data_IF_909355714320
#
_entry.id   IF_909355714320
#
_cell.length_a   1.000
_cell.length_b   1.000
_cell.length_c   1.000
_cell.angle_alpha   90.00
_cell.angle_beta   90.00
_cell.angle_gamma   90.00
#
_symmetry.space_group_name_H-M   'P 1'
#
loop_
_entity.id
_entity.type
_entity.pdbx_description
1 polymer ?
#
# COMPACT_ATOMS: atom_id res chain seq x y z
N UNK A 1 2.49 -11.83 -21.25
CA UNK A 1 1.74 -11.66 -20.18
C UNK A 1 1.95 -10.97 -19.13
N UNK A 2 1.00 -10.12 -18.36
CA UNK A 2 1.45 -9.93 -17.28
C UNK A 2 0.55 -9.88 -16.38
N UNK A 3 0.52 -10.04 -15.01
CA UNK A 3 -0.47 -10.24 -13.71
C UNK A 3 -0.06 -9.08 -13.07
N UNK A 4 -1.81 -8.49 -12.92
CA UNK A 4 -2.25 -7.49 -11.48
C UNK A 4 -2.12 -8.42 -10.46
N UNK A 5 -1.82 -7.57 -8.93
CA UNK A 5 -2.06 -8.32 -7.86
C UNK A 5 -2.92 -7.47 -7.15
N UNK A 6 -3.76 -7.26 -6.53
CA UNK A 6 -4.62 -6.58 -5.47
C UNK A 6 -4.69 -6.82 -4.11
N UNK A 7 -3.83 -6.18 -3.54
CA UNK A 7 -3.89 -6.43 -1.94
C UNK A 7 -4.22 -5.64 -1.17
N UNK A 8 -4.46 -4.05 -1.29
CA UNK A 8 -4.96 -3.43 -0.43
C UNK A 8 -6.36 -3.52 0.31
N UNK A 9 -6.40 -4.24 1.81
CA UNK A 9 -7.71 -4.33 2.25
C UNK A 9 -8.69 -4.84 1.48
N UNK A 10 -8.54 -5.47 0.16
CA UNK A 10 -9.60 -6.09 -0.10
C UNK A 10 -10.84 -6.66 0.69
N UNK A 11 -12.05 -6.40 0.49
CA UNK A 11 -13.11 -7.00 0.63
C UNK A 11 -13.65 -8.10 -0.62
N UNK A 12 -14.74 -9.08 -0.21
CA UNK A 12 -15.03 -10.13 -1.35
C UNK A 12 -15.90 -9.38 -2.18
N UNK A 13 -16.94 -8.43 -2.29
CA UNK A 13 -17.42 -7.70 -2.88
C UNK A 13 -16.50 -6.68 -3.98
N UNK A 14 -15.31 -6.05 -3.17
CA UNK A 14 -14.37 -5.08 -4.12
C UNK A 14 -13.50 -5.75 -4.94
N UNK A 15 -13.63 -7.14 -4.35
CA UNK A 15 -12.56 -8.35 -5.26
C UNK A 15 -13.47 -8.76 -6.25
N UNK A 16 -14.55 -8.79 -6.33
CA UNK A 16 -15.46 -9.15 -7.29
C UNK A 16 -15.72 -7.93 -8.37
N UNK A 17 -15.89 -6.54 -8.33
CA UNK A 17 -15.82 -5.09 -8.56
C UNK A 17 -14.51 -5.37 -9.49
N UNK A 18 -13.64 -5.51 -8.76
CA UNK A 18 -12.09 -5.03 -9.85
C UNK A 18 -11.93 -6.51 -10.53
N UNK A 19 -12.30 -7.87 -10.43
CA UNK A 19 -12.44 -8.77 -11.36
C UNK A 19 -13.09 -8.33 -12.58
N UNK A 20 -14.09 -7.99 -12.31
CA UNK A 20 -15.47 -7.36 -13.72
C UNK A 20 -14.82 -6.58 -14.55
N UNK A 21 -14.14 -5.37 -13.88
CA UNK A 21 -13.12 -4.60 -14.03
C UNK A 21 -12.04 -4.75 -15.56
N UNK A 22 -11.54 -5.52 -14.87
CA UNK A 22 -10.24 -6.34 -15.67
C UNK A 22 -9.99 -7.33 -16.33
N UNK A 23 -10.93 -8.54 -15.91
CA UNK A 23 -11.22 -9.55 -16.67
C UNK A 23 -10.73 -9.59 -18.47
N UNK A 24 -9.96 -10.44 -18.71
CA UNK A 24 -9.96 -10.42 -20.35
C UNK A 24 -8.80 -9.09 -20.81
N UNK A 25 -8.64 -8.08 -19.89
CA UNK A 25 -7.26 -7.27 -20.39
C UNK A 25 -6.14 -7.64 -19.81
N UNK A 26 -6.09 -8.37 -18.59
CA UNK A 26 -4.73 -9.21 -17.75
C UNK A 26 -5.11 -10.15 -17.34
N UNK A 27 -3.90 -10.90 -16.39
CA UNK A 27 -4.16 -12.10 -15.33
C UNK A 27 -4.08 -11.18 -14.26
N UNK A 28 -4.93 -11.73 -13.32
CA UNK A 28 -4.97 -11.06 -12.19
C UNK A 28 -5.06 -12.05 -10.81
N UNK A 29 -4.58 -11.44 -9.96
CA UNK A 29 -4.64 -12.56 -8.75
C UNK A 29 -4.79 -11.23 -6.87
N UNK A 30 -5.52 -12.00 -6.35
CA UNK A 30 -5.99 -11.19 -5.17
C UNK A 30 -5.98 -11.98 -4.01
N UNK A 31 -5.31 -10.70 -2.95
CA UNK A 31 -4.51 -11.45 -1.52
C UNK A 31 -5.34 -10.80 -0.47
N UNK A 32 -6.47 -11.03 -0.05
CA UNK A 32 -7.56 -10.98 0.84
C UNK A 32 -6.99 -11.26 2.35
N UNK A 33 -6.59 -10.44 2.83
CA UNK A 33 -5.65 -10.41 4.59
C UNK A 33 -6.98 -10.48 5.28
N UNK A 34 -7.18 -9.40 6.22
CA UNK A 34 -7.91 -9.17 7.69
C UNK A 34 -9.35 -9.55 7.23
N UNK A 35 -10.31 -8.80 6.00
CA UNK A 35 -11.35 -9.13 5.73
C UNK A 35 -11.80 -10.93 5.48
N UNK A 36 -10.64 -11.81 5.14
CA UNK A 36 -10.65 -13.22 5.10
C UNK A 36 -9.87 -14.14 6.36
N UNK A 37 -9.08 -13.16 7.29
CA UNK A 37 -8.49 -14.18 8.48
C UNK A 37 -8.99 -13.71 9.68
N UNK A 38 -9.94 -12.39 10.07
CA UNK A 38 -10.14 -11.55 11.49
C UNK A 38 -11.38 -10.67 10.59
N UNK A 39 -12.56 -11.78 10.61
CA UNK A 39 -13.98 -10.96 10.22
C UNK A 39 -15.06 -11.65 11.04
N UNK A 40 -14.68 -11.55 12.33
CA UNK A 40 -15.32 -12.04 13.04
C UNK A 40 -16.26 -10.74 14.44
N UNK A 41 -16.67 -9.98 13.71
CA UNK A 41 -17.44 -9.41 14.20
C UNK A 41 -16.65 -8.09 15.20
N UNK A 42 -15.63 -8.45 15.19
CA UNK A 42 -14.71 -7.27 16.34
C UNK A 42 -14.02 -6.03 15.41
N UNK A 43 -13.67 -4.89 16.16
CA UNK A 43 -12.60 -4.48 15.58
C UNK A 43 -11.41 -4.96 15.28
N UNK A 44 -10.55 -5.27 14.14
CA UNK A 44 -9.26 -5.74 14.35
C UNK A 44 -8.17 -4.69 14.63
N UNK A 45 -7.17 -5.01 15.45
CA UNK A 45 -5.93 -4.48 15.74
C UNK A 45 -5.36 -3.50 15.07
N UNK A 46 -5.38 -2.50 14.17
CA UNK A 46 -4.17 -1.64 13.23
C UNK A 46 -2.82 -2.07 14.02
N UNK A 47 -2.62 -2.87 13.48
CA UNK A 47 -0.69 -2.96 13.88
C UNK A 47 -0.05 -3.25 12.80
N UNK A 48 1.53 -2.14 12.59
CA UNK A 48 1.88 -2.24 11.32
C UNK A 48 3.81 -2.65 11.90
N UNK A 49 4.50 -2.97 11.36
CA UNK A 49 5.81 -3.31 11.32
C UNK A 49 6.67 -2.59 10.23
N UNK A 50 7.22 -2.01 10.94
CA UNK A 50 8.53 -0.98 9.13
C UNK A 50 9.61 -0.58 9.40
N UNK A 51 10.35 -0.54 8.22
CA UNK A 51 12.01 -0.48 8.97
C UNK A 51 12.29 0.95 8.42
N UNK A 52 13.17 1.20 9.33
CA UNK A 52 13.20 2.74 10.01
C UNK A 52 14.69 3.21 9.12
N UNK A 53 15.49 2.18 9.26
CA UNK A 53 16.89 2.32 8.95
C UNK A 53 17.77 1.28 8.28
N UNK A 54 18.50 1.26 7.15
CA UNK A 54 19.56 0.56 6.65
C UNK A 54 20.82 1.11 6.65
N UNK A 55 21.85 0.79 7.27
CA UNK A 55 23.16 0.74 7.59
C UNK A 55 23.14 1.88 7.77
N UNK A 56 22.58 2.06 8.84
CA UNK A 56 22.15 4.19 9.78
C UNK A 56 21.88 4.65 9.64
N UNK A 57 21.35 4.60 8.06
CA UNK A 57 20.73 5.62 7.20
C UNK A 57 19.49 5.40 7.49
N UNK A 58 18.84 6.85 7.13
CA UNK A 58 17.02 6.79 7.29
C UNK A 58 16.37 6.18 5.78
N UNK A 59 15.48 5.12 5.92
CA UNK A 59 14.87 4.70 5.19
C UNK A 59 13.21 5.58 4.98
N UNK A 60 12.63 5.90 3.52
CA UNK A 60 11.37 6.22 3.54
C UNK A 60 10.49 5.26 2.53
N UNK A 61 9.18 5.07 2.99
CA UNK A 61 8.21 4.57 2.08
C UNK A 61 7.06 5.98 1.34
N UNK A 62 7.43 6.51 0.09
CA UNK A 62 6.62 6.90 -0.28
C UNK A 62 4.97 6.39 -1.36
N UNK A 63 4.08 6.67 -0.61
CA UNK A 63 2.93 5.93 -1.00
C UNK A 63 1.81 7.07 -1.67
N UNK A 64 1.25 6.33 -3.00
CA UNK A 64 -0.06 7.71 -3.28
C UNK A 64 -0.84 7.83 -2.67
N UNK A 65 -1.58 7.35 -1.44
CA UNK A 65 -1.94 8.15 -0.53
C UNK A 65 -0.69 8.77 0.72
N UNK A 66 -1.25 9.95 0.60
CA UNK A 66 -0.98 10.89 1.41
C UNK A 66 -0.23 10.20 2.97
N UNK A 67 -1.69 10.08 3.63
CA UNK A 67 -1.64 9.83 4.85
C UNK A 67 -0.87 8.20 5.01
N UNK A 68 -0.09 7.80 4.14
CA UNK A 68 0.42 6.29 4.45
C UNK A 68 2.00 6.58 4.29
N UNK A 69 2.63 8.26 3.92
CA UNK A 69 4.08 8.20 4.25
C UNK A 69 4.33 8.43 5.67
N UNK A 70 5.51 7.69 6.10
CA UNK A 70 6.44 7.52 6.70
C UNK A 70 7.98 7.51 6.89
N UNK A 71 8.36 8.74 7.28
CA UNK A 71 9.53 8.61 7.77
C UNK A 71 9.98 9.64 8.68
N UNK A 72 10.32 9.43 9.77
CA UNK A 72 10.63 10.81 10.89
C UNK A 72 11.68 12.18 10.32
N UNK A 73 12.18 11.99 8.97
CA UNK A 73 13.30 12.73 8.62
C UNK A 73 12.33 13.46 7.77
N UNK A 74 12.05 14.55 7.81
CA UNK A 74 10.91 15.14 6.75
C UNK A 74 12.48 16.00 5.89
N UNK A 75 13.55 16.34 6.15
CA UNK A 75 14.60 16.47 5.38
C UNK A 75 15.13 15.48 4.14
N UNK A 76 15.23 14.20 4.86
CA UNK A 76 15.00 12.63 3.61
C UNK A 76 14.00 12.59 3.26
N UNK A 77 12.74 12.94 3.16
CA UNK A 77 11.29 12.96 2.55
C UNK A 77 11.26 13.77 1.42
N UNK A 78 11.99 15.13 1.81
CA UNK A 78 11.69 16.56 0.78
C UNK A 78 13.33 16.09 -0.31
N UNK A 79 14.02 15.47 0.04
CA UNK A 79 15.06 14.94 -1.14
C UNK A 79 14.53 13.58 -2.01
N UNK A 80 14.09 12.79 -1.09
CA UNK A 80 13.48 11.53 -2.01
C UNK A 80 12.73 12.19 -3.15
N UNK A 81 11.53 13.09 -2.37
CA UNK A 81 10.63 13.77 -3.18
C UNK A 81 11.09 14.41 -4.58
N UNK A 82 11.86 14.99 -4.18
CA UNK A 82 13.09 16.04 -5.16
C UNK A 82 13.40 15.16 -6.51
N UNK A 83 13.90 14.10 -6.13
CA UNK A 83 14.86 12.93 -6.83
C UNK A 83 13.91 12.18 -7.65
N UNK A 84 12.63 11.76 -6.80
CA UNK A 84 11.82 10.82 -7.51
C UNK A 84 10.62 11.78 -8.53
N UNK A 85 10.77 13.06 -8.50
CA UNK A 85 9.89 14.06 -8.85
C UNK A 85 8.69 14.26 -8.75
N UNK A 86 8.26 13.68 -7.62
CA UNK A 86 7.08 13.53 -6.99
C UNK A 86 6.93 14.78 -6.27
N UNK A 87 5.41 14.96 -6.38
CA UNK A 87 4.95 16.99 -6.04
C UNK A 87 4.47 16.40 -4.18
N UNK A 88 4.87 17.66 -3.39
CA UNK A 88 4.87 17.70 -2.34
C UNK A 88 3.38 17.66 -2.11
N UNK A 89 2.23 16.97 -1.22
CA UNK A 89 0.54 16.98 -0.83
C UNK A 89 0.80 18.47 -0.42
N UNK A 90 -0.72 19.14 -0.76
CA UNK A 90 -0.98 20.20 -0.51
C UNK A 90 -1.60 20.45 1.39
#
# INVERSE_FOLDING_TARGET
TKTLIFSDGLTVPRTIELYHQFRGRCQLAFGIGTNLTNDIGCEPLQIVIKMLRCNGQPVAKLSDTPSKNMCDDERYLGYLRQVFQIEQPA
#
